data_IF_821760552297
#
_entry.id   IF_821760552297
#
_cell.length_a   1.000
_cell.length_b   1.000
_cell.length_c   1.000
_cell.angle_alpha   90.00
_cell.angle_beta   90.00
_cell.angle_gamma   90.00
#
_symmetry.space_group_name_H-M   'P 1'
#
loop_
_entity.id
_entity.type
_entity.pdbx_description
1 polymer ?
#
# COMPACT_ATOMS: atom_id res chain seq x y z
N UNK A 1 -29.18 39.64 -11.44
CA UNK A 1 -28.31 40.03 -11.06
C UNK A 1 -27.15 38.76 -9.90
N UNK A 2 -27.93 38.50 -8.94
CA UNK A 2 -27.05 37.16 -8.29
C UNK A 2 -27.20 35.99 -9.12
N UNK A 3 -27.97 35.66 -9.39
CA UNK A 3 -28.00 34.41 -10.32
C UNK A 3 -26.80 34.07 -11.99
N UNK A 4 -26.65 35.44 -12.32
CA UNK A 4 -25.84 35.67 -13.56
C UNK A 4 -24.50 35.67 -12.58
N UNK A 5 -24.03 36.44 -11.78
CA UNK A 5 -22.71 36.58 -11.09
C UNK A 5 -22.49 35.15 -10.75
N UNK A 6 -23.21 33.57 -9.97
CA UNK A 6 -23.27 32.79 -9.86
C UNK A 6 -22.72 31.84 -11.04
N UNK A 7 -23.53 32.41 -12.10
CA UNK A 7 -23.35 31.45 -13.32
C UNK A 7 -21.80 32.06 -14.20
N UNK A 8 -21.19 33.53 -13.95
CA UNK A 8 -20.17 33.48 -14.39
C UNK A 8 -19.21 33.02 -13.77
N UNK A 9 -18.82 33.08 -12.07
CA UNK A 9 -18.39 32.20 -10.99
C UNK A 9 -17.86 30.99 -11.35
N UNK A 10 -19.48 30.33 -11.98
CA UNK A 10 -19.04 29.00 -12.46
C UNK A 10 -18.67 28.72 -13.42
N UNK A 11 -18.85 29.36 -14.82
CA UNK A 11 -17.84 28.88 -15.93
C UNK A 11 -16.67 29.32 -15.75
N UNK A 12 -16.60 30.46 -15.09
CA UNK A 12 -14.94 30.75 -14.83
C UNK A 12 -14.08 29.45 -14.14
N UNK A 13 -14.90 28.94 -12.85
CA UNK A 13 -14.31 27.50 -12.68
C UNK A 13 -14.26 26.72 -13.32
N UNK A 14 -15.09 26.12 -14.41
CA UNK A 14 -14.83 25.45 -15.36
C UNK A 14 -13.95 25.34 -15.99
N UNK A 15 -13.83 26.56 -16.37
CA UNK A 15 -12.57 26.95 -17.53
C UNK A 15 -11.18 26.64 -16.95
N UNK A 16 -11.31 27.24 -15.52
CA UNK A 16 -9.96 26.74 -14.96
C UNK A 16 -9.79 25.61 -14.71
N UNK A 17 -11.11 24.70 -14.14
CA UNK A 17 -10.71 23.39 -14.38
C UNK A 17 -10.27 22.49 -15.27
N UNK A 18 -10.77 23.22 -16.71
CA UNK A 18 -10.77 22.51 -17.79
C UNK A 18 -9.76 21.45 -18.57
N UNK A 19 -8.24 22.47 -18.92
CA UNK A 19 -6.64 21.79 -18.57
C UNK A 19 -6.73 20.15 -17.68
N UNK A 20 -7.23 20.08 -16.07
CA UNK A 20 -7.35 19.16 -15.41
C UNK A 20 -7.87 18.17 -15.84
N UNK A 21 -9.32 18.64 -16.23
CA UNK A 21 -10.55 17.93 -16.24
C UNK A 21 -9.95 17.54 -17.55
N UNK A 22 -9.67 18.14 -18.81
CA UNK A 22 -9.46 17.05 -20.15
C UNK A 22 -7.70 16.21 -19.83
N UNK A 23 -7.02 16.51 -18.84
CA UNK A 23 -5.97 15.12 -18.66
C UNK A 23 -6.13 14.24 -18.03
N UNK A 24 -7.07 14.32 -16.76
CA UNK A 24 -7.77 13.32 -15.99
C UNK A 24 -9.18 12.55 -16.66
N UNK A 25 -9.83 13.16 -17.98
CA UNK A 25 -10.58 12.26 -18.78
C UNK A 25 -9.88 11.46 -19.72
N UNK A 26 -9.21 12.17 -20.71
CA UNK A 26 -8.00 11.03 -21.44
C UNK A 26 -7.19 10.10 -20.94
N UNK A 27 -6.73 10.79 -19.33
CA UNK A 27 -5.16 9.75 -18.95
C UNK A 27 -6.01 8.34 -17.68
N UNK A 28 -6.93 8.92 -16.94
CA UNK A 28 -7.53 8.25 -15.98
C UNK A 28 -8.72 7.32 -16.80
N UNK A 29 -10.06 8.82 -16.46
CA UNK A 29 -11.03 8.12 -16.96
C UNK A 29 -11.82 6.84 -18.43
N UNK A 30 -10.44 7.42 -19.35
CA UNK A 30 -10.74 6.48 -20.41
C UNK A 30 -10.32 5.26 -20.29
N UNK A 31 -9.11 5.47 -19.87
CA UNK A 31 -8.68 4.11 -19.98
C UNK A 31 -9.07 3.10 -19.04
N UNK A 32 -10.00 3.68 -17.75
CA UNK A 32 -10.54 2.98 -16.83
C UNK A 32 -11.86 2.48 -17.46
N UNK A 33 -12.69 3.07 -18.02
CA UNK A 33 -13.89 2.80 -18.90
C UNK A 33 -13.60 1.62 -19.98
N UNK A 34 -12.46 1.98 -20.68
CA UNK A 34 -12.21 1.15 -21.71
C UNK A 34 -11.63 -0.24 -20.86
N UNK A 35 -10.76 -0.36 -19.50
CA UNK A 35 -10.82 -1.78 -19.08
C UNK A 35 -12.22 -2.17 -18.64
N UNK A 36 -12.81 -1.22 -18.37
CA UNK A 36 -14.40 -1.85 -18.03
C UNK A 36 -14.96 -2.53 -19.23
N UNK A 37 -14.70 -1.92 -20.01
CA UNK A 37 -15.46 -2.57 -21.73
C UNK A 37 -14.86 -3.50 -22.06
N UNK A 38 -13.06 -3.91 -21.59
CA UNK A 38 -12.47 -4.69 -22.00
C UNK A 38 -12.94 -6.32 -21.25
N UNK A 39 -13.35 -5.73 -20.01
CA UNK A 39 -13.42 -7.52 -19.41
C UNK A 39 -15.03 -7.97 -19.24
N UNK A 40 -15.64 -7.25 -20.00
CA UNK A 40 -17.23 -8.10 -20.93
C UNK A 40 -16.69 -9.09 -21.69
N UNK A 41 -14.96 -8.72 -22.74
CA UNK A 41 -14.85 -9.02 -23.95
C UNK A 41 -13.32 -10.35 -23.95
N UNK A 42 -13.77 -11.19 -25.17
CA UNK A 42 -12.26 -11.92 -25.34
C UNK A 42 -11.50 -11.27 -25.66
N UNK A 43 -10.32 -10.45 -24.99
CA UNK A 43 -9.89 -9.07 -25.53
C UNK A 43 -8.50 -9.18 -26.35
N UNK A 44 -8.95 -9.34 -27.79
CA UNK A 44 -7.59 -10.04 -28.72
C UNK A 44 -6.71 -8.14 -28.79
N UNK A 45 -6.08 -8.11 -28.33
CA UNK A 45 -5.00 -7.00 -27.79
C UNK A 45 -4.09 -6.78 -29.44
N UNK A 46 -4.05 -7.71 -30.47
CA UNK A 46 -3.54 -7.78 -31.91
C UNK A 46 -4.22 -7.16 -33.10
N UNK A 47 -5.44 -7.92 -32.79
CA UNK A 47 -7.09 -7.47 -33.47
C UNK A 47 -8.28 -6.62 -32.56
N UNK A 48 -8.02 -5.45 -32.30
CA UNK A 48 -8.97 -5.79 -31.10
C UNK A 48 -10.76 -5.56 -31.67
N UNK A 49 -10.42 -5.71 -33.22
CA UNK A 49 -12.20 -5.58 -34.21
C UNK A 49 -12.26 -7.38 -34.11
N UNK A 50 -11.57 -7.72 -33.57
CA UNK A 50 -12.02 -9.38 -33.80
C UNK A 50 -12.42 -9.77 -32.73
N UNK A 51 -12.21 -8.64 -31.35
CA UNK A 51 -12.84 -8.94 -29.86
C UNK A 51 -14.39 -9.48 -29.50
N UNK A 52 -14.63 -10.35 -29.56
CA UNK A 52 -15.49 -11.30 -28.82
C UNK A 52 -16.17 -11.00 -27.63
N UNK A 53 -17.35 -10.60 -27.22
CA UNK A 53 -18.38 -10.47 -26.21
C UNK A 53 -18.84 -11.24 -25.45
N UNK A 54 -18.29 -11.40 -24.23
CA UNK A 54 -18.42 -13.12 -23.48
C UNK A 54 -19.56 -12.55 -22.38
N UNK A 55 -19.68 -11.45 -22.01
CA UNK A 55 -20.57 -10.99 -20.85
C UNK A 55 -19.59 -11.48 -19.71
N UNK A 56 -20.10 -11.87 -18.63
CA UNK A 56 -19.48 -12.13 -17.79
C UNK A 56 -18.86 -13.78 -17.42
N UNK A 57 -18.63 -13.67 -18.31
CA UNK A 57 -17.80 -15.01 -18.42
C UNK A 57 -16.14 -14.80 -18.19
N UNK A 58 -15.69 -13.86 -18.33
CA UNK A 58 -14.35 -13.77 -16.91
C UNK A 58 -14.19 -13.55 -16.14
N UNK A 59 -15.31 -12.95 -15.61
CA UNK A 59 -15.97 -13.15 -14.05
C UNK A 59 -16.49 -14.30 -13.29
N UNK A 60 -16.67 -15.08 -14.13
CA UNK A 60 -17.17 -16.81 -13.74
C UNK A 60 -16.21 -17.60 -13.65
N UNK A 61 -15.02 -17.54 -14.47
CA UNK A 61 -13.47 -18.26 -14.48
C UNK A 61 -13.35 -17.76 -13.52
N UNK A 62 -12.81 -16.35 -13.38
CA UNK A 62 -12.24 -15.83 -12.32
C UNK A 62 -12.47 -16.28 -10.68
N UNK A 63 -13.87 -16.16 -10.67
CA UNK A 63 -14.09 -17.32 -8.92
C UNK A 63 -14.21 -18.55 -9.20
N UNK A 64 -13.47 -18.98 -10.45
CA UNK A 64 -13.29 -20.52 -9.94
C UNK A 64 -12.01 -21.07 -10.14
N UNK A 65 -11.12 -19.83 -10.21
CA UNK A 65 -10.03 -20.08 -10.74
C UNK A 65 -9.07 -20.09 -9.40
N UNK A 66 -8.18 -20.98 -8.73
CA UNK A 66 -7.30 -21.58 -7.60
C UNK A 66 -6.51 -20.32 -7.75
N UNK A 67 -5.93 -20.23 -8.63
CA UNK A 67 -4.57 -19.34 -8.68
C UNK A 67 -4.80 -17.66 -8.22
N UNK A 68 -6.04 -17.51 -8.76
CA UNK A 68 -6.86 -15.93 -8.19
C UNK A 68 -7.07 -16.05 -6.68
N UNK A 69 -7.58 -16.95 -5.98
CA UNK A 69 -7.51 -17.39 -4.71
C UNK A 69 -6.53 -17.27 -4.21
N UNK A 70 -5.58 -17.79 -4.36
CA UNK A 70 -3.77 -18.35 -4.18
C UNK A 70 -3.45 -16.63 -3.79
N UNK A 71 -3.51 -15.91 -5.37
CA UNK A 71 -2.48 -14.78 -5.11
C UNK A 71 -3.86 -13.86 -4.16
N UNK A 72 -5.05 -13.67 -4.19
CA UNK A 72 -6.05 -12.89 -3.28
C UNK A 72 -5.31 -13.12 -1.73
N UNK A 73 -5.10 -14.48 -1.23
CA UNK A 73 -4.91 -14.94 -0.03
C UNK A 73 -3.24 -14.52 0.66
N UNK A 74 -2.61 -14.87 -0.87
CA UNK A 74 -1.02 -13.82 -0.45
C UNK A 74 -0.91 -12.94 -0.46
N UNK A 75 -1.75 -12.20 -0.77
CA UNK A 75 -2.26 -10.41 -1.06
C UNK A 75 -2.29 -10.48 0.20
N UNK A 76 -3.46 -10.76 1.20
CA UNK A 76 -4.41 -10.53 2.39
C UNK A 76 -2.99 -10.97 3.50
N UNK A 77 -2.18 -11.95 3.25
CA UNK A 77 -1.24 -12.27 4.07
C UNK A 77 -0.11 -11.40 4.63
N UNK A 78 0.60 -10.94 2.90
CA UNK A 78 1.12 -9.64 2.98
C UNK A 78 0.81 -8.23 4.08
N UNK A 79 -0.43 -8.09 3.42
CA UNK A 79 -0.99 -6.99 3.94
C UNK A 79 -1.44 -7.13 5.45
N UNK A 80 -1.59 -8.01 6.42
CA UNK A 80 -1.35 -8.47 7.09
C UNK A 80 0.09 -8.49 8.04
N UNK A 81 0.85 -8.65 7.39
CA UNK A 81 2.59 -8.88 8.01
C UNK A 81 3.29 -7.64 7.46
N UNK A 82 2.62 -6.42 6.91
CA UNK A 82 3.15 -5.19 6.56
C UNK A 82 2.30 -4.28 7.09
N UNK A 83 1.07 -3.84 7.07
CA UNK A 83 0.04 -2.48 7.68
C UNK A 83 0.26 -2.68 8.85
N UNK A 84 0.45 -3.45 9.62
CA UNK A 84 0.22 -3.24 11.29
C UNK A 84 1.88 -2.86 11.58
N UNK A 85 2.61 -3.60 11.15
CA UNK A 85 4.44 -3.50 11.94
C UNK A 85 4.57 -2.20 11.08
N UNK A 86 4.13 -1.42 10.28
CA UNK A 86 4.35 -0.08 9.52
C UNK A 86 4.18 1.02 10.22
N UNK A 87 2.42 1.05 10.92
CA UNK A 87 1.52 1.85 11.60
C UNK A 87 2.15 1.84 12.54
N UNK A 88 2.25 0.53 13.33
CA UNK A 88 2.99 0.48 14.48
C UNK A 88 4.56 1.44 14.77
N UNK A 89 5.14 0.72 13.59
CA UNK A 89 6.57 1.22 14.22
C UNK A 89 6.79 2.51 13.91
N UNK A 90 5.91 3.35 12.82
CA UNK A 90 6.21 4.61 12.43
C UNK A 90 5.74 5.80 13.36
N UNK A 91 4.71 5.18 14.08
CA UNK A 91 4.24 5.70 15.24
C UNK A 91 5.19 5.89 16.66
N UNK A 92 5.86 4.91 16.87
CA UNK A 92 6.50 4.49 17.38
C UNK A 92 8.10 5.07 17.69
N UNK A 93 8.49 5.55 15.97
CA UNK A 93 9.31 6.46 15.88
C UNK A 93 8.84 7.37 15.72
N UNK A 94 8.02 8.18 15.63
CA UNK A 94 7.22 9.18 15.82
C UNK A 94 7.79 9.68 16.91
N UNK A 95 7.02 9.46 17.82
CA UNK A 95 6.87 9.39 19.01
C UNK A 95 8.29 9.27 20.02
N UNK A 96 8.93 8.66 19.67
CA UNK A 96 10.17 8.38 20.25
C UNK A 96 11.36 9.70 19.54
N UNK A 97 11.15 10.00 18.39
CA UNK A 97 11.84 10.84 17.33
C UNK A 97 11.68 12.36 18.12
N UNK A 98 10.34 12.62 18.38
CA UNK A 98 9.74 13.95 18.92
C UNK A 98 10.11 14.29 20.25
N UNK A 99 10.57 13.30 21.13
CA UNK A 99 11.50 14.07 22.15
C UNK A 99 12.36 15.20 22.22
N UNK A 100 13.70 15.86 23.08
CA UNK A 100 14.51 16.77 22.84
C UNK A 100 15.51 16.04 22.88
N UNK A 101 15.98 14.95 21.94
CA UNK A 101 16.71 14.23 22.04
C UNK A 101 17.77 14.31 21.26
N UNK A 102 18.97 14.52 21.55
CA UNK A 102 20.45 14.91 21.18
C UNK A 102 20.43 14.10 19.71
N UNK A 103 20.98 15.01 18.68
CA UNK A 103 21.10 13.91 16.99
C UNK A 103 19.71 13.76 16.23
N UNK A 104 18.82 14.81 16.95
CA UNK A 104 17.32 14.25 16.44
C UNK A 104 17.37 14.88 14.46
N UNK A 105 18.37 15.34 14.22
CA UNK A 105 18.25 15.60 12.98
C UNK A 105 18.82 14.40 11.98
N UNK A 106 19.69 13.45 12.57
CA UNK A 106 20.41 12.39 12.30
C UNK A 106 19.75 11.63 12.34
N UNK A 107 18.89 11.11 13.18
CA UNK A 107 18.11 10.21 13.09
C UNK A 107 16.62 10.23 12.41
N UNK A 108 16.24 11.51 11.84
CA UNK A 108 15.07 11.49 11.00
C UNK A 108 15.78 11.41 9.08
N UNK A 109 17.31 11.46 9.32
CA UNK A 109 18.27 11.24 8.19
C UNK A 109 17.88 10.39 8.01
N UNK A 110 18.48 9.13 8.67
CA UNK A 110 18.66 7.81 8.91
C UNK A 110 17.66 6.74 8.28
N UNK A 111 16.23 7.01 9.52
CA UNK A 111 15.12 6.74 9.08
C UNK A 111 14.61 6.93 8.12
N UNK A 112 14.91 8.04 7.12
CA UNK A 112 13.86 8.57 6.05
C UNK A 112 14.83 8.13 4.80
N UNK A 113 16.27 7.81 4.59
CA UNK A 113 17.04 7.37 3.82
C UNK A 113 16.39 6.05 3.38
N UNK A 114 16.32 5.18 3.43
CA UNK A 114 15.50 4.12 2.88
C UNK A 114 14.71 4.26 2.03
N UNK A 115 13.57 5.10 2.45
CA UNK A 115 12.55 5.74 1.01
C UNK A 115 13.10 6.28 0.21
N UNK A 116 14.65 6.82 -0.24
CA UNK A 116 14.82 7.20 -1.34
C UNK A 116 15.38 6.23 -2.47
N UNK A 117 15.68 5.50 -1.90
CA UNK A 117 15.50 3.87 -2.75
C UNK A 117 14.67 3.33 -3.32
N UNK A 118 14.87 3.46 -5.14
CA UNK A 118 13.92 2.88 -5.65
C UNK A 118 13.54 1.15 -5.32
N UNK A 119 12.21 0.74 -5.45
CA UNK A 119 12.16 -0.78 -5.60
C UNK A 119 12.93 -1.91 -6.15
N UNK A 120 13.48 -1.56 -7.07
CA UNK A 120 14.76 -2.73 -7.81
C UNK A 120 15.95 -2.55 -7.01
N UNK A 121 16.50 -1.51 -6.32
CA UNK A 121 17.49 -1.30 -5.51
C UNK A 121 17.30 -2.39 -4.28
N UNK A 122 16.16 -1.96 -3.81
CA UNK A 122 15.46 -2.48 -2.22
C UNK A 122 15.73 -4.00 -2.63
N UNK A 123 14.92 -4.63 -3.78
CA UNK A 123 14.04 -5.53 -4.18
C UNK A 123 15.61 -6.53 -4.71
N UNK A 124 16.66 -6.09 -4.99
CA UNK A 124 17.98 -6.66 -5.36
C UNK A 124 18.85 -6.33 -4.13
N UNK A 125 18.94 -5.78 -3.14
CA UNK A 125 19.39 -5.89 -1.99
C UNK A 125 18.76 -6.85 -0.88
N UNK A 126 17.85 -6.91 -1.04
CA UNK A 126 16.87 -8.11 0.05
C UNK A 126 17.23 -8.97 -0.25
N UNK A 127 17.27 -9.13 -1.94
CA UNK A 127 17.23 -10.57 -2.80
C UNK A 127 18.48 -11.66 -1.86
N UNK A 128 19.87 -10.76 -2.05
CA UNK A 128 21.03 -11.25 -1.77
C UNK A 128 21.18 -11.47 -0.45
N UNK A 129 20.34 -10.26 0.71
CA UNK A 129 20.32 -10.36 2.44
C UNK A 129 19.86 -11.86 2.71
N UNK A 130 19.23 -12.26 1.58
CA UNK A 130 17.86 -13.23 2.27
C UNK A 130 18.47 -14.63 1.36
N UNK A 131 19.25 -14.59 0.54
CA UNK A 131 19.87 -15.40 -0.02
C UNK A 131 20.50 -16.64 0.40
N UNK A 132 20.35 -17.90 0.41
CA UNK A 132 21.00 -19.27 1.23
C UNK A 132 22.52 -18.60 1.96
N UNK A 133 23.53 -18.12 1.15
CA UNK A 133 24.22 -17.29 2.31
C UNK A 133 24.54 -15.92 1.96
N UNK A 134 23.69 -15.36 2.41
CA UNK A 134 23.19 -13.64 2.37
C UNK A 134 23.90 -13.75 3.68
N UNK A 135 24.14 -12.09 3.93
CA UNK A 135 24.64 -11.68 5.42
C UNK A 135 23.41 -12.37 6.56
N UNK A 136 22.27 -11.76 6.51
CA UNK A 136 20.77 -12.13 7.13
C UNK A 136 20.96 -13.66 7.22
N UNK A 137 20.69 -13.88 6.35
CA UNK A 137 21.17 -15.35 6.42
C UNK A 137 21.86 -16.26 7.10
N UNK A 138 23.31 -16.19 7.16
CA UNK A 138 24.40 -16.62 8.02
C UNK A 138 24.22 -16.19 9.19
N UNK A 139 23.99 -15.30 9.91
CA UNK A 139 23.92 -14.76 11.18
C UNK A 139 22.71 -15.65 11.75
N UNK A 140 21.67 -15.83 10.81
CA UNK A 140 20.55 -16.51 11.88
C UNK A 140 20.74 -17.73 11.69
N UNK A 141 21.01 -18.61 10.66
CA UNK A 141 22.16 -19.42 10.62
C UNK A 141 23.25 -19.98 12.09
N UNK A 142 23.91 -18.74 12.12
CA UNK A 142 25.08 -19.37 13.25
C UNK A 142 24.89 -19.07 14.56
N UNK A 143 23.51 -18.05 14.55
CA UNK A 143 22.97 -17.96 15.75
C UNK A 143 21.91 -18.30 16.51
N UNK A 144 21.21 -19.33 15.52
CA UNK A 144 19.61 -19.63 15.83
C UNK A 144 19.68 -21.41 15.10
N UNK A 145 20.11 -21.69 14.02
CA UNK A 145 20.67 -22.73 13.42
C UNK A 145 19.42 -23.11 12.50
N UNK A 146 18.84 -22.06 12.10
CA UNK A 146 17.84 -22.02 11.17
C UNK A 146 18.01 -21.91 9.86
N UNK A 147 17.67 -22.88 9.13
CA UNK A 147 17.96 -22.92 7.31
C UNK A 147 17.76 -21.57 6.35
N UNK A 148 18.70 -21.69 5.67
CA UNK A 148 19.03 -20.11 5.13
C UNK A 148 18.15 -19.71 4.35
N UNK A 149 17.84 -20.66 3.67
CA UNK A 149 17.23 -19.76 2.07
C UNK A 149 15.45 -19.68 2.55
N UNK A 150 15.77 -18.37 3.16
CA UNK A 150 14.34 -17.88 2.99
C UNK A 150 13.39 -17.62 1.82
N UNK A 151 13.84 -17.39 1.08
CA UNK A 151 13.25 -16.90 -0.27
C UNK A 151 13.18 -18.78 -0.97
N UNK A 152 13.37 -19.69 -0.83
CA UNK A 152 13.37 -21.02 -1.33
C UNK A 152 12.50 -21.62 -0.36
N UNK A 153 11.84 -21.38 0.50
CA UNK A 153 10.61 -21.58 1.42
C UNK A 153 9.26 -20.69 1.14
N UNK A 154 8.18 -21.64 1.17
CA UNK A 154 6.76 -21.55 1.09
C UNK A 154 6.30 -20.61 2.13
N UNK A 155 7.22 -21.03 3.13
CA UNK A 155 6.66 -20.16 4.23
C UNK A 155 7.33 -19.31 4.83
N UNK A 156 8.34 -19.18 4.27
CA UNK A 156 9.10 -17.68 5.08
C UNK A 156 9.45 -16.43 2.90
N UNK A 157 9.41 -16.99 2.53
CA UNK A 157 9.61 -16.26 1.14
C UNK A 157 8.81 -14.50 1.58
N UNK A 158 7.61 -15.13 1.52
CA UNK A 158 6.60 -13.62 1.88
C UNK A 158 6.62 -12.96 3.11
N UNK A 159 7.66 -13.68 4.29
CA UNK A 159 7.79 -13.14 5.75
C UNK A 159 9.17 -12.41 5.29
N UNK A 160 9.67 -12.59 4.00
CA UNK A 160 11.49 -11.86 3.78
C UNK A 160 10.90 -10.79 2.93
N UNK A 161 10.02 -11.25 1.89
CA UNK A 161 9.29 -9.95 0.90
C UNK A 161 8.19 -8.75 1.98
N UNK A 162 7.74 -9.01 3.02
CA UNK A 162 7.25 -8.12 3.92
C UNK A 162 7.65 -7.51 4.68
N UNK A 163 9.42 -8.28 5.04
CA UNK A 163 10.46 -7.39 5.81
C UNK A 163 11.26 -6.51 5.16
N UNK A 164 11.10 -6.64 3.88
CA UNK A 164 12.17 -5.72 2.84
C UNK A 164 10.93 -4.63 2.97
N UNK A 165 9.81 -4.67 3.00
CA UNK A 165 8.85 -4.07 2.42
C UNK A 165 8.56 -2.95 3.83
N UNK A 166 8.22 -3.35 4.98
CA UNK A 166 8.60 -2.88 6.18
C UNK A 166 9.32 -2.08 6.68
N UNK A 167 11.11 -2.31 6.60
CA UNK A 167 11.91 -1.50 6.42
C UNK A 167 11.93 -0.25 5.12
N UNK A 168 11.64 -0.93 4.25
CA UNK A 168 11.32 0.38 3.60
C UNK A 168 10.68 1.40 3.32
N UNK A 169 9.54 1.31 3.77
CA UNK A 169 8.51 1.81 3.86
C UNK A 169 7.91 2.44 5.08
N UNK A 170 8.42 2.15 5.95
CA UNK A 170 8.20 2.86 7.74
C UNK A 170 8.47 4.09 7.58
N UNK A 171 9.74 4.34 7.12
CA UNK A 171 10.12 6.00 6.90
C UNK A 171 9.01 6.74 6.12
N UNK A 172 8.27 6.44 5.16
CA UNK A 172 7.13 7.35 4.66
C UNK A 172 5.84 7.74 5.78
N UNK A 173 5.42 6.50 6.18
CA UNK A 173 4.81 6.53 7.18
C UNK A 173 5.01 7.54 8.74
N UNK A 174 6.58 6.97 8.71
CA UNK A 174 7.01 8.13 9.96
C UNK A 174 7.00 9.17 10.04
N UNK A 175 7.01 9.74 8.33
CA UNK A 175 7.42 11.40 8.41
C UNK A 175 5.68 12.01 8.66
N UNK A 176 4.68 11.31 7.90
CA UNK A 176 2.97 11.49 8.51
C UNK A 176 2.81 11.61 9.46
N UNK A 177 3.22 10.54 10.70
CA UNK A 177 2.84 10.35 11.88
C UNK A 177 3.70 11.56 12.83
N UNK A 178 5.05 12.27 12.67
CA UNK A 178 5.65 12.66 12.73
C UNK A 178 5.25 14.25 12.93
N UNK A 179 5.13 14.56 11.91
CA UNK A 179 4.00 15.68 11.45
C UNK A 179 3.02 15.80 12.34
N UNK A 180 2.11 15.06 12.23
CA UNK A 180 1.03 14.72 13.23
C UNK A 180 1.09 14.75 14.28
N UNK A 181 2.42 14.10 14.98
CA UNK A 181 2.47 14.16 16.44
C UNK A 181 3.24 15.83 16.92
N UNK A 182 3.84 16.64 16.00
CA UNK A 182 4.42 18.12 15.93
C UNK A 182 2.96 18.87 15.83
N UNK A 183 2.10 18.47 15.76
CA UNK A 183 0.54 19.29 15.20
C UNK A 183 0.14 19.49 16.47
N UNK A 184 0.11 18.15 17.04
CA UNK A 184 -0.85 18.30 18.95
C UNK A 184 0.03 19.55 20.12
N UNK A 185 -0.75 20.58 20.17
CA UNK A 185 -0.80 22.11 20.90
C UNK A 185 0.35 21.15 21.83
N UNK A 186 1.21 22.25 22.91
CA UNK A 186 2.04 22.00 23.81
C UNK A 186 1.27 22.08 25.20
N UNK A 187 -0.02 23.20 24.72
CA UNK A 187 -0.57 23.54 26.03
C UNK A 187 -1.10 22.61 26.59
N UNK A 188 -1.79 21.33 25.86
CA UNK A 188 -2.14 19.78 26.34
C UNK A 188 -1.67 19.19 27.35
N UNK A 189 -0.03 19.09 26.77
CA UNK A 189 0.53 18.28 27.78
C UNK A 189 1.14 19.04 29.06
N UNK A 190 0.86 20.28 29.12
CA UNK A 190 1.42 21.56 30.27
C UNK A 190 0.14 21.31 31.39
N UNK A 191 -1.02 21.42 30.71
CA UNK A 191 -2.03 21.18 31.10
C UNK A 191 -2.46 19.84 31.96
N UNK A 192 -2.10 19.29 31.52
CA UNK A 192 -2.18 17.53 32.11
C UNK A 192 -0.64 16.88 32.75
N UNK A 193 0.01 17.61 33.22
CA UNK A 193 1.38 17.89 33.62
C UNK A 193 0.84 18.53 35.36
N UNK A 194 0.04 19.72 34.35
CA UNK A 194 -0.26 20.30 36.46
C UNK A 194 -1.61 19.74 37.16
N UNK A 195 -2.50 18.44 36.20
CA UNK A 195 -3.07 17.81 36.47
C UNK A 195 -2.85 16.57 36.82
N UNK A 196 -1.31 16.59 37.27
CA UNK A 196 -0.49 15.30 37.56
C UNK A 196 -0.31 14.02 36.64
N UNK A 197 -1.03 14.12 35.59
CA UNK A 197 -0.76 12.88 34.48
C UNK A 197 0.27 12.64 34.13
N UNK A 198 0.58 10.97 34.20
CA UNK A 198 1.64 11.00 33.71
C UNK A 198 2.22 10.44 32.50
N UNK A 199 3.10 10.18 32.00
CA UNK A 199 3.58 9.83 30.71
C UNK A 199 2.67 9.18 30.03
N UNK A 200 1.90 8.13 30.80
CA UNK A 200 1.20 6.98 29.49
C UNK A 200 -0.18 7.55 29.50
N UNK A 201 -0.44 8.37 30.53
CA UNK A 201 -1.98 8.95 30.27
C UNK A 201 -1.73 9.86 29.42
N UNK A 202 -0.70 10.99 29.49
CA UNK A 202 -0.70 11.58 28.07
C UNK A 202 -0.25 11.08 26.99
N UNK A 203 0.17 9.77 26.45
CA UNK A 203 0.13 9.41 25.72
C UNK A 203 -1.42 8.76 24.86
N UNK A 204 -1.87 7.92 26.00
CA UNK A 204 -3.10 7.50 26.02
C UNK A 204 -4.44 8.39 25.42
N UNK A 205 -4.30 9.62 26.47
CA UNK A 205 -5.69 10.22 26.12
C UNK A 205 -5.25 11.71 26.05
N UNK A 206 -4.19 12.22 25.06
CA UNK A 206 -3.95 13.36 24.34
C UNK A 206 -3.69 13.08 22.83
N UNK A 207 -2.34 12.45 23.30
CA UNK A 207 -1.48 12.30 21.81
C UNK A 207 -1.91 11.39 20.89
N UNK A 208 -2.66 10.18 21.50
CA UNK A 208 -3.21 8.95 20.40
C UNK A 208 -4.35 9.39 19.61
N UNK A 209 -5.40 9.66 20.59
CA UNK A 209 -6.81 10.39 19.88
C UNK A 209 -6.43 11.97 19.21
N UNK A 210 -5.34 12.74 19.52
CA UNK A 210 -5.17 14.12 19.07
C UNK A 210 -4.45 13.45 17.27
N UNK A 211 -3.91 12.31 16.85
CA UNK A 211 -3.83 12.11 15.86
C UNK A 211 -4.64 10.49 15.51
N UNK A 212 -5.75 10.83 15.80
CA UNK A 212 -6.50 9.55 15.07
C UNK A 212 -6.69 9.66 13.50
N UNK A 213 -7.14 10.91 12.96
CA UNK A 213 -6.61 11.18 11.50
C UNK A 213 -6.18 11.06 11.21
N UNK A 214 -4.47 11.31 10.94
CA UNK A 214 -3.30 10.91 10.74
C UNK A 214 -2.72 9.50 10.58
N UNK A 215 -3.82 8.56 11.85
CA UNK A 215 -3.47 7.35 11.63
C UNK A 215 -4.27 6.44 10.87
N UNK A 216 -5.49 7.11 11.16
CA UNK A 216 -6.67 6.63 9.94
C UNK A 216 -6.12 7.09 8.31
N UNK A 217 -5.53 7.81 8.11
CA UNK A 217 -4.99 8.11 6.82
C UNK A 217 -4.01 7.36 6.39
N UNK A 218 -2.62 7.29 7.56
CA UNK A 218 -1.36 6.30 7.10
C UNK A 218 -1.86 4.95 7.10
N UNK A 219 -2.93 4.20 8.05
CA UNK A 219 -3.60 3.13 7.81
C UNK A 219 -4.09 2.87 6.22
N UNK A 220 -5.10 3.80 5.98
CA UNK A 220 -5.80 3.32 4.50
C UNK A 220 -4.80 3.73 3.80
N UNK A 221 -3.60 4.27 3.53
CA UNK A 221 -2.89 4.41 2.67
C UNK A 221 -1.78 3.55 2.49
N UNK A 222 -1.47 2.69 3.95
CA UNK A 222 -0.63 1.69 3.74
C UNK A 222 -1.40 0.77 3.45
N UNK A 223 -2.07 0.34 3.39
CA UNK A 223 -3.51 -0.76 3.13
C UNK A 223 -4.10 -0.96 1.63
N UNK A 224 -3.99 0.09 1.15
CA UNK A 224 -3.98 0.43 -0.57
C UNK A 224 -2.75 -0.12 -1.08
N UNK A 225 -1.86 0.65 -0.26
CA UNK A 225 -0.15 0.35 -0.81
C UNK A 225 0.27 -1.00 -0.54
N UNK A 226 0.26 -1.93 0.32
CA UNK A 226 0.17 -3.19 0.15
C UNK A 226 -0.47 -4.26 -0.77
N UNK A 227 -1.99 -3.85 -0.83
CA UNK A 227 -2.74 -4.77 -1.30
C UNK A 227 -2.18 -4.80 -3.05
N UNK A 228 -1.50 -3.49 -3.48
CA UNK A 228 -1.48 -3.12 -4.72
C UNK A 228 0.37 -3.36 -5.00
N UNK A 229 0.98 -4.73 -4.01
CA UNK A 229 1.98 -4.75 -3.87
C UNK A 229 2.19 -5.69 -5.50
N UNK A 230 3.75 -5.42 -6.04
CA UNK A 230 4.01 -5.93 -7.01
C UNK A 230 5.75 -6.37 -7.40
N UNK A 231 6.58 -5.09 -6.89
CA UNK A 231 7.92 -4.77 -7.42
C UNK A 231 8.43 -5.87 -6.45
N UNK A 232 8.25 -5.72 -5.53
CA UNK A 232 9.12 -6.42 -3.94
C UNK A 232 9.02 -7.82 -4.49
N UNK A 233 7.82 -8.94 -4.18
CA UNK A 233 7.84 -9.78 -4.83
C UNK A 233 8.00 -10.44 -6.14
N UNK A 234 7.99 -9.61 -7.30
CA UNK A 234 8.74 -9.70 -8.42
C UNK A 234 10.18 -9.95 -8.30
N UNK A 235 10.60 -9.17 -8.01
CA UNK A 235 12.00 -8.59 -7.88
C UNK A 235 12.76 -9.89 -7.10
N UNK A 236 12.09 -9.68 -5.48
CA UNK A 236 12.91 -10.93 -4.50
C UNK A 236 13.25 -12.82 -4.83
N UNK A 237 11.98 -12.80 -5.23
CA UNK A 237 11.17 -14.17 -5.39
C UNK A 237 10.48 -14.71 -6.66
N UNK A 238 10.31 -13.62 -7.78
CA UNK A 238 9.41 -14.12 -8.97
C UNK A 238 7.92 -14.42 -8.59
N UNK A 239 7.47 -14.05 -7.33
CA UNK A 239 6.53 -14.61 -7.38
C UNK A 239 6.18 -16.62 -6.62
N UNK A 240 7.69 -16.77 -6.37
CA UNK A 240 7.86 -18.43 -6.01
C UNK A 240 8.02 -18.17 -4.57
N UNK A 241 8.87 -18.82 -3.99
CA UNK A 241 8.41 -20.47 -4.40
C UNK A 241 6.84 -21.19 -5.19
N UNK A 242 6.32 -21.67 -5.09
CA UNK A 242 5.58 -22.54 -6.00
C UNK A 242 4.15 -21.89 -5.71
N UNK A 243 4.17 -20.69 -6.27
CA UNK A 243 3.24 -19.33 -6.07
C UNK A 243 2.78 -18.73 -5.13
N UNK A 244 3.68 -18.91 -3.49
CA UNK A 244 3.40 -18.54 -2.19
C UNK A 244 3.54 -17.36 -2.38
N UNK A 245 4.50 -16.33 -3.29
CA UNK A 245 4.37 -15.04 -3.10
C UNK A 245 4.44 -14.33 -4.12
N UNK A 246 3.31 -14.75 -5.33
CA UNK A 246 2.84 -14.35 -5.97
C UNK A 246 1.03 -13.23 -5.69
N UNK A 247 0.75 -12.58 -5.80
CA UNK A 247 0.11 -11.36 -5.37
C UNK A 247 -0.77 -10.88 -5.98
N UNK A 248 -2.13 -10.60 -6.28
CA UNK A 248 -3.15 -10.35 -7.03
C UNK A 248 -2.71 -9.40 -8.13
N UNK A 249 -1.59 -8.31 -7.96
CA UNK A 249 -1.14 -7.34 -8.84
C UNK A 249 -0.43 -8.20 -9.83
N UNK A 250 0.47 -8.83 -9.37
CA UNK A 250 1.22 -9.87 -10.09
C UNK A 250 0.50 -10.84 -10.74
N UNK A 251 -0.41 -11.49 -10.50
CA UNK A 251 -1.16 -12.10 -10.91
C UNK A 251 -2.03 -11.72 -12.39
N UNK A 252 -2.88 -10.18 -11.99
CA UNK A 252 -3.18 -8.90 -13.10
C UNK A 252 -1.85 -8.98 -14.38
N UNK A 253 -0.79 -8.98 -13.86
CA UNK A 253 0.17 -8.33 -14.62
C UNK A 253 0.68 -9.49 -15.19
N UNK A 254 0.72 -11.20 -14.87
CA UNK A 254 1.04 -12.33 -15.45
C UNK A 254 -0.44 -12.22 -17.01
N UNK A 255 -1.57 -12.32 -16.20
CA UNK A 255 -2.74 -12.46 -17.17
C UNK A 255 -2.62 -11.89 -18.79
N UNK A 256 -2.57 -10.41 -18.15
CA UNK A 256 -2.43 -9.76 -19.22
C UNK A 256 -1.53 -9.28 -20.05
N UNK A 257 -0.65 -9.56 -19.62
CA UNK A 257 0.84 -8.79 -20.64
C UNK A 257 1.90 -10.51 -21.19
N UNK A 258 1.72 -11.43 -19.82
CA UNK A 258 2.29 -12.81 -20.31
C UNK A 258 1.46 -13.82 -20.64
N UNK A 259 0.47 -13.82 -20.57
CA UNK A 259 -0.51 -15.36 -21.06
C UNK A 259 -1.70 -14.26 -22.08
N UNK A 260 -1.70 -12.75 -22.35
CA UNK A 260 -1.95 -12.01 -23.13
C UNK A 260 -3.29 -11.86 -23.25
N UNK A 261 -4.29 -12.09 -21.73
CA UNK A 261 -5.49 -12.25 -21.82
C UNK A 261 -5.91 -11.35 -21.39
N UNK A 262 -6.13 -9.99 -22.00
CA UNK A 262 -6.24 -8.80 -21.53
C UNK A 262 -7.98 -8.42 -20.77
N UNK A 263 -8.87 -8.97 -21.13
CA UNK A 263 -10.30 -9.18 -20.78
C UNK A 263 -10.12 -9.89 -19.41
N UNK A 264 -9.87 -10.79 -19.33
CA UNK A 264 -9.42 -11.45 -18.12
C UNK A 264 -8.70 -10.64 -16.84
N UNK A 265 -7.51 -10.31 -17.10
CA UNK A 265 -6.58 -9.13 -16.57
C UNK A 265 -7.49 -7.78 -15.97
N UNK A 266 -8.33 -7.32 -16.85
CA UNK A 266 -9.01 -6.33 -16.51
C UNK A 266 -10.44 -6.49 -15.57
N UNK A 267 -10.71 -8.16 -15.65
CA UNK A 267 -11.62 -8.88 -14.92
C UNK A 267 -11.13 -8.27 -13.24
N UNK A 268 -9.85 -8.85 -13.22
CA UNK A 268 -9.07 -8.91 -12.06
C UNK A 268 -9.05 -8.00 -11.60
N UNK A 269 -8.38 -7.16 -12.56
CA UNK A 269 -8.31 -5.55 -11.60
C UNK A 269 -9.47 -4.76 -11.50
N UNK A 270 -10.37 -4.88 -11.72
CA UNK A 270 -12.19 -4.24 -11.48
C UNK A 270 -12.54 -5.22 -10.39
N UNK A 271 -12.29 -6.45 -10.10
CA UNK A 271 -12.63 -7.12 -8.73
C UNK A 271 -11.45 -6.48 -7.24
N UNK A 272 -10.13 -6.45 -7.52
CA UNK A 272 -9.78 -5.58 -6.58
C UNK A 272 -9.62 -4.74 -6.75
N UNK A 273 -10.47 -3.43 -7.45
CA UNK A 273 -10.56 -2.12 -6.94
C UNK A 273 -12.13 -1.74 -6.51
N UNK A 274 -13.28 -3.25 -6.76
CA UNK A 274 -13.82 -3.33 -5.27
C UNK A 274 -14.13 -3.63 -4.10
N UNK A 275 -12.39 -4.70 -4.43
CA UNK A 275 -11.81 -5.12 -2.90
C UNK A 275 -12.06 -3.88 -2.57
N UNK A 276 -10.91 -2.90 -2.27
CA UNK A 276 -10.35 -1.69 -2.44
C UNK A 276 -11.29 -0.57 -1.84
N UNK A 277 -12.31 -0.42 -2.71
CA UNK A 277 -13.18 0.53 -2.23
C UNK A 277 -13.89 -0.05 -0.90
N UNK A 278 -14.30 -1.13 -0.91
CA UNK A 278 -15.01 -2.02 -0.20
C UNK A 278 -14.29 -1.81 1.43
N UNK A 279 -12.78 -2.06 0.95
CA UNK A 279 -12.16 -2.21 2.71
C UNK A 279 -11.75 -0.69 3.13
N UNK A 280 -11.53 -0.16 1.86
CA UNK A 280 -11.44 1.70 2.37
C UNK A 280 -12.71 2.49 3.37
N UNK A 281 -14.14 2.30 2.55
CA UNK A 281 -15.14 2.86 3.19
C UNK A 281 -15.35 1.91 4.63
N UNK A 282 -14.95 0.20 4.70
CA UNK A 282 -15.00 -0.15 5.94
C UNK A 282 -14.15 0.44 7.01
N UNK A 283 -12.88 0.59 6.85
CA UNK A 283 -11.97 1.40 7.52
C UNK A 283 -12.18 2.85 7.74
N UNK A 284 -13.19 3.14 6.78
CA UNK A 284 -13.26 4.64 6.80
C UNK A 284 -14.10 4.86 8.20
N UNK A 285 -15.71 4.21 7.81
CA UNK A 285 -16.36 3.84 8.96
C UNK A 285 -15.90 3.31 10.27
N UNK A 286 -15.60 2.25 10.44
CA UNK A 286 -15.17 1.74 11.48
C UNK A 286 -14.32 2.74 12.37
N UNK A 287 -13.53 3.60 11.86
CA UNK A 287 -12.69 4.34 12.58
C UNK A 287 -13.06 5.94 12.14
N UNK A 288 -13.72 6.44 11.92
CA UNK A 288 -14.14 7.62 11.89
C UNK A 288 -15.77 7.42 13.38
N UNK A 289 -16.55 6.61 13.38
CA UNK A 289 -17.59 6.79 14.12
C UNK A 289 -17.66 7.13 15.64
N UNK A 290 -16.70 7.89 15.68
CA UNK A 290 -16.77 8.39 17.06
C UNK A 290 -16.95 10.50 16.95
N UNK A 291 -17.34 10.61 16.05
CA UNK A 291 -17.88 11.95 15.33
C UNK A 291 -19.43 12.22 15.72
#
# INVERSE_FOLDING_TARGET
>A
MKEEYDRRESVEGILFALPYLLAFGVFLLYPLLKGLYMSFYDWNALFPAESEFIGLENYRTLLSDPLFWDSLVNTVYFVVLTVPPLVIFSTLLALGVNRNVKGKWLMRTVFFSPYILTVSVIGLLFQELFAGGGFIAYWLNTLFGLETNFLRSTTWAMFAVAAATVWWQVAFNFIIMLAARQGVPDRLYEAARLDGASSYEMLRDITIPQMRNPILFVVIITFIGSFQVFGQPWIMTQGGPDFSTTTIVMYLYQSGFQSRSFGYAAAIGYILFLILISVSLVNYYALSGDE
#
